data_IF_532047680328
#
_entry.id   IF_532047680328
#
_cell.length_a   1.000
_cell.length_b   1.000
_cell.length_c   1.000
_cell.angle_alpha   90.00
_cell.angle_beta   90.00
_cell.angle_gamma   90.00
#
_symmetry.space_group_name_H-M   'P 1'
#
loop_
_entity.id
_entity.type
_entity.pdbx_description
1 polymer ?
#
# COMPACT_ATOMS: atom_id res chain seq x y z
N UNK A 1 0.55 -10.32 -16.02
CA UNK A 1 1.26 -9.82 -15.09
C UNK A 1 0.80 -11.12 -14.31
N UNK A 2 1.83 -10.52 -13.11
CA UNK A 2 2.02 -11.35 -11.49
C UNK A 2 1.98 -10.45 -10.58
N UNK A 3 0.78 -10.38 -9.25
CA UNK A 3 0.77 -9.63 -8.57
C UNK A 3 1.09 -10.64 -7.18
N UNK A 4 1.73 -9.78 -6.36
CA UNK A 4 2.65 -10.17 -4.90
C UNK A 4 1.99 -9.05 -4.03
N UNK A 5 2.08 -9.53 -2.86
CA UNK A 5 2.09 -8.86 -1.50
C UNK A 5 3.15 -9.28 -0.77
N UNK A 6 3.64 -8.25 -0.58
CA UNK A 6 5.36 -7.97 0.14
C UNK A 6 5.30 -7.63 1.42
N UNK A 7 5.77 -8.63 2.46
CA UNK A 7 5.70 -7.72 3.65
C UNK A 7 7.35 -7.75 3.95
N UNK A 8 7.64 -6.86 5.26
CA UNK A 8 9.06 -6.13 5.49
C UNK A 8 8.57 -5.75 7.14
N UNK A 9 9.43 -6.21 7.59
CA UNK A 9 9.72 -5.55 9.09
C UNK A 9 10.82 -4.31 9.23
N UNK A 10 10.80 -3.43 8.75
CA UNK A 10 11.93 -2.18 8.53
C UNK A 10 12.21 -1.80 10.21
N UNK A 11 13.44 -1.66 10.15
CA UNK A 11 14.36 -0.89 11.09
C UNK A 11 14.54 0.31 11.24
N UNK A 12 13.81 1.12 10.84
CA UNK A 12 14.02 2.54 10.47
C UNK A 12 13.53 3.50 11.40
N UNK A 13 13.90 4.88 11.98
CA UNK A 13 13.12 5.62 12.59
C UNK A 13 12.03 6.28 11.62
N UNK A 14 10.95 6.61 11.98
CA UNK A 14 9.60 7.08 11.02
C UNK A 14 9.87 7.80 10.24
N UNK A 15 10.41 9.15 11.08
CA UNK A 15 10.93 10.33 10.12
C UNK A 15 11.76 10.51 9.18
N UNK A 16 12.48 9.32 8.69
CA UNK A 16 13.13 8.67 7.34
C UNK A 16 12.35 8.09 6.51
N UNK A 17 10.83 7.50 7.19
CA UNK A 17 9.65 7.17 6.45
C UNK A 17 9.82 7.52 4.86
N UNK A 18 9.66 8.48 4.38
CA UNK A 18 9.81 8.76 3.01
C UNK A 18 10.79 8.60 2.38
N UNK A 19 12.16 9.46 2.63
CA UNK A 19 13.33 8.65 2.09
C UNK A 19 13.26 7.16 1.90
N UNK A 20 12.72 6.12 2.77
CA UNK A 20 13.28 4.55 3.08
C UNK A 20 12.26 4.25 1.63
N UNK A 21 10.25 4.81 1.91
CA UNK A 21 9.76 4.55 0.87
C UNK A 21 10.43 4.74 -0.97
N UNK A 22 10.75 6.10 -1.10
CA UNK A 22 11.42 6.57 -2.26
C UNK A 22 12.62 5.52 -2.83
N UNK A 23 13.68 4.98 -1.86
CA UNK A 23 14.40 4.35 -2.43
C UNK A 23 13.92 3.19 -2.75
N UNK A 24 13.07 2.04 -2.36
CA UNK A 24 12.10 1.10 -2.70
C UNK A 24 11.61 1.30 -3.70
N UNK A 25 11.16 2.52 -3.94
CA UNK A 25 10.22 2.35 -5.11
C UNK A 25 10.87 2.61 -6.23
N UNK A 26 11.80 3.67 -6.16
CA UNK A 26 13.39 3.35 -7.38
C UNK A 26 14.07 2.28 -7.35
N UNK A 27 14.32 1.45 -6.42
CA UNK A 27 14.70 -0.32 -6.68
C UNK A 27 14.04 -0.87 -7.27
N UNK A 28 12.67 -0.87 -7.15
CA UNK A 28 11.76 -2.21 -7.45
C UNK A 28 11.16 -1.98 -8.15
N UNK A 29 11.23 -0.48 -8.87
CA UNK A 29 11.15 0.01 -10.38
C UNK A 29 12.69 -0.21 -11.50
N UNK A 30 13.58 -0.19 -10.59
CA UNK A 30 14.95 -0.20 -11.91
C UNK A 30 14.32 -2.48 -12.05
N UNK A 31 13.31 -2.90 -11.20
CA UNK A 31 13.30 -4.22 -11.54
C UNK A 31 12.14 -4.53 -11.94
N UNK A 32 11.91 -3.76 -12.94
CA UNK A 32 10.66 -3.82 -13.57
C UNK A 32 9.16 -4.30 -12.68
N UNK A 33 9.22 -4.13 -11.20
CA UNK A 33 8.05 -4.31 -10.52
C UNK A 33 7.62 -2.61 -9.95
N UNK A 34 6.27 -2.76 -10.33
CA UNK A 34 5.37 -1.55 -10.13
C UNK A 34 4.71 -1.64 -8.74
N UNK A 35 4.72 -0.80 -7.88
CA UNK A 35 4.07 -0.55 -6.69
C UNK A 35 2.87 -0.46 -7.11
N UNK A 36 1.99 -0.82 -6.57
CA UNK A 36 0.19 -0.86 -6.76
C UNK A 36 -0.46 -0.18 -5.53
N UNK A 37 -0.25 0.08 -4.39
CA UNK A 37 -0.50 0.12 -3.20
C UNK A 37 0.04 -0.40 -2.29
N UNK A 38 0.35 0.55 -1.14
CA UNK A 38 1.22 -0.11 -0.01
C UNK A 38 0.61 0.64 1.65
N UNK A 39 1.16 0.01 2.18
CA UNK A 39 1.14 0.74 3.90
C UNK A 39 2.51 0.27 4.61
N UNK A 40 2.79 1.15 5.59
CA UNK A 40 3.52 1.83 6.58
C UNK A 40 3.32 1.90 7.58
N UNK A 41 3.50 0.81 8.59
CA UNK A 41 3.34 0.96 10.25
C UNK A 41 4.43 1.25 10.82
N UNK A 42 5.07 1.13 11.74
CA UNK A 42 6.11 1.32 12.92
C UNK A 42 6.67 -0.31 12.80
N UNK A 43 7.32 -0.70 12.42
CA UNK A 43 7.89 -1.95 12.13
C UNK A 43 7.17 -2.79 11.30
N UNK A 44 6.38 -2.37 10.56
CA UNK A 44 5.62 -3.62 9.04
C UNK A 44 5.61 -2.62 8.02
N UNK A 45 6.23 -3.30 6.89
CA UNK A 45 5.84 -2.70 5.43
C UNK A 45 5.34 -3.46 4.99
N UNK A 46 4.29 -3.27 4.20
CA UNK A 46 3.25 -4.11 3.54
C UNK A 46 3.37 -3.56 1.65
N UNK A 47 3.46 -3.98 0.96
CA UNK A 47 3.63 -3.21 -0.70
C UNK A 47 2.64 -4.36 -1.46
N UNK A 48 1.65 -3.76 -2.05
CA UNK A 48 0.70 -4.48 -3.03
C UNK A 48 1.90 -4.44 -4.34
N UNK A 49 2.58 -5.41 -4.91
CA UNK A 49 3.52 -5.21 -6.24
C UNK A 49 2.25 -5.98 -7.43
N UNK A 50 3.28 -5.19 -8.61
CA UNK A 50 2.51 -6.03 -10.14
C UNK A 50 3.89 -6.40 -10.48
N UNK A 51 4.47 -6.84 -11.01
CA UNK A 51 6.06 -7.37 -12.04
C UNK A 51 5.22 -8.47 -13.45
N UNK A 52 5.91 -8.23 -14.75
CA UNK A 52 5.73 -8.85 -15.52
C UNK A 52 6.75 -10.15 -15.57
N UNK A 53 7.26 -10.69 -14.81
CA UNK A 53 7.90 -11.61 -14.54
C UNK A 53 7.90 -12.63 -13.21
N UNK A 54 7.44 -13.18 -13.09
CA UNK A 54 6.80 -14.17 -11.99
C UNK A 54 8.59 -14.22 -10.53
N UNK A 55 8.15 -13.79 -9.96
CA UNK A 55 8.53 -13.31 -8.26
C UNK A 55 9.09 -14.77 -7.47
N UNK A 56 10.25 -14.77 -6.76
CA UNK A 56 10.05 -16.55 -6.12
C UNK A 56 9.11 -16.01 -5.12
N UNK A 57 8.43 -16.90 -4.41
CA UNK A 57 7.57 -16.42 -3.32
C UNK A 57 8.51 -17.10 -2.08
N UNK A 58 8.46 -15.92 -1.23
CA UNK A 58 9.25 -16.44 0.16
C UNK A 58 7.96 -16.01 1.45
N UNK A 59 8.35 -16.43 2.47
CA UNK A 59 7.77 -15.85 4.23
C UNK A 59 7.57 -14.30 4.05
N UNK A 60 8.17 -13.72 2.99
CA UNK A 60 7.81 -11.66 2.59
C UNK A 60 7.73 -11.81 1.75
N UNK A 61 7.21 -12.35 0.60
CA UNK A 61 6.64 -12.06 -0.62
C UNK A 61 5.70 -13.85 -1.01
N UNK A 62 4.54 -13.50 -1.13
CA UNK A 62 3.31 -14.13 -1.63
C UNK A 62 2.48 -13.93 -3.14
N UNK A 63 2.32 -14.65 -3.93
CA UNK A 63 1.91 -14.03 -4.80
C UNK A 63 0.59 -14.42 -4.57
N UNK A 64 -0.19 -13.21 -5.48
CA UNK A 64 -2.06 -12.87 -5.10
C UNK A 64 -2.61 -13.08 -6.32
N UNK A 65 -3.75 -13.79 -6.60
CA UNK A 65 -4.78 -13.77 -7.13
C UNK A 65 -5.80 -12.80 -7.75
N UNK A 66 -6.29 -11.69 -8.92
CA UNK A 66 -6.65 -11.21 -9.18
C UNK A 66 -8.33 -10.92 -8.17
N UNK A 67 -8.78 -12.41 -8.00
CA UNK A 67 -9.92 -11.95 -7.04
C UNK A 67 -9.31 -11.39 -5.78
N UNK A 68 -8.01 -11.59 -5.13
CA UNK A 68 -7.56 -11.08 -4.23
C UNK A 68 -7.43 -9.53 -3.62
N UNK A 69 -7.25 -9.12 -4.94
CA UNK A 69 -6.73 -7.60 -5.01
C UNK A 69 -7.34 -6.92 -4.19
N UNK A 70 -8.92 -6.83 -4.84
CA UNK A 70 -10.04 -5.71 -3.88
C UNK A 70 -9.73 -6.01 -2.65
N UNK A 71 -9.71 -7.25 -2.27
CA UNK A 71 -9.31 -7.12 -0.38
C UNK A 71 -8.58 -6.91 0.02
N UNK A 72 -6.67 -6.97 -0.82
CA UNK A 72 -5.66 -7.02 -0.36
C UNK A 72 -5.38 -5.01 -0.37
N UNK A 73 -6.25 -4.54 -1.18
CA UNK A 73 -6.28 -2.82 -1.11
C UNK A 73 -7.15 -2.50 0.00
N UNK A 74 -8.33 -3.06 0.04
CA UNK A 74 -8.93 -3.12 1.13
C UNK A 74 -7.98 -2.93 2.49
N UNK A 75 -7.51 -3.75 2.81
CA UNK A 75 -6.54 -4.69 3.89
C UNK A 75 -5.73 -3.02 4.28
N UNK A 76 -4.79 -2.65 2.93
CA UNK A 76 -3.85 -1.61 3.04
C UNK A 76 -4.34 -0.22 3.25
N UNK A 77 -5.69 0.20 2.99
CA UNK A 77 -6.71 1.17 3.32
C UNK A 77 -6.58 1.21 5.02
N UNK A 78 -6.31 -0.06 5.63
CA UNK A 78 -7.18 0.23 7.45
C UNK A 78 -7.07 1.14 8.26
N UNK A 79 -5.95 1.98 7.74
CA UNK A 79 -5.61 2.84 8.62
C UNK A 79 -6.73 4.44 8.36
N UNK A 80 -7.54 4.09 7.48
CA UNK A 80 -8.30 4.79 7.01
C UNK A 80 -7.48 6.66 6.05
N UNK A 81 -8.32 7.21 5.76
CA UNK A 81 -7.87 8.05 4.73
C UNK A 81 -6.68 9.01 4.87
N UNK A 82 -6.64 9.80 6.01
CA UNK A 82 -5.64 10.30 6.83
C UNK A 82 -4.13 9.90 7.57
N UNK A 83 -4.20 8.84 7.12
CA UNK A 83 -2.96 8.05 7.55
C UNK A 83 -2.10 8.27 6.72
N UNK A 84 -0.88 9.03 6.87
CA UNK A 84 -0.12 9.54 6.10
C UNK A 84 1.25 8.87 5.12
N UNK A 85 1.38 7.49 5.56
CA UNK A 85 2.10 6.20 5.30
C UNK A 85 1.52 5.53 4.59
N UNK A 86 0.43 6.08 3.42
CA UNK A 86 -0.46 4.64 2.78
C UNK A 86 -0.63 5.21 1.89
N UNK A 87 -1.13 4.39 0.65
CA UNK A 87 -1.48 4.55 -0.46
C UNK A 87 -3.09 5.60 -0.62
N UNK A 88 -3.74 4.77 0.52
CA UNK A 88 -5.09 5.50 0.50
C UNK A 88 -4.91 7.06 0.76
N UNK A 89 -3.78 7.73 1.62
CA UNK A 89 -3.26 9.05 1.60
C UNK A 89 -3.15 10.00 0.67
N UNK A 90 -2.19 8.75 0.02
CA UNK A 90 -1.98 9.60 -1.54
C UNK A 90 -3.37 9.70 -1.98
N UNK A 91 -4.03 9.16 -2.36
CA UNK A 91 -5.16 8.94 -3.00
C UNK A 91 -6.05 10.01 -2.79
N UNK A 92 -6.29 10.29 -1.48
CA UNK A 92 -7.57 11.24 -1.32
C UNK A 92 -6.89 12.41 -0.98
N UNK A 93 -5.71 12.71 -0.90
CA UNK A 93 -4.62 14.19 -0.52
C UNK A 93 -4.06 14.59 -1.88
N UNK A 94 -4.18 13.92 -2.78
CA UNK A 94 -3.52 13.98 -3.97
C UNK A 94 -1.97 14.69 -3.66
N UNK A 95 -1.00 14.21 -2.71
CA UNK A 95 0.10 14.55 -2.08
C UNK A 95 1.14 14.14 -3.35
N UNK A 96 1.41 15.38 -3.96
CA UNK A 96 3.23 14.80 -4.54
C UNK A 96 4.09 13.90 -4.47
N UNK A 97 3.94 13.52 -2.89
CA UNK A 97 5.40 12.87 -2.60
C UNK A 97 5.56 11.34 -3.11
N UNK A 98 4.58 11.11 -3.48
CA UNK A 98 5.44 9.23 -3.52
C UNK A 98 3.65 8.93 -4.92
N UNK A 99 2.99 9.81 -5.75
CA UNK A 99 2.60 9.34 -7.01
C UNK A 99 3.02 8.15 -7.92
N UNK A 100 4.29 7.89 -7.88
CA UNK A 100 5.11 6.24 -8.76
C UNK A 100 4.61 5.61 -7.67
N UNK A 101 4.58 5.41 -6.29
CA UNK A 101 4.18 4.00 -5.68
C UNK A 101 2.54 3.51 -5.08
N UNK A 102 2.01 4.47 -5.34
CA UNK A 102 0.74 3.85 -4.80
C UNK A 102 -0.35 4.23 -5.96
N UNK A 103 -0.08 4.02 -7.44
CA UNK A 103 -1.43 4.10 -8.74
C UNK A 103 -2.24 3.32 -8.57
N UNK A 104 -3.43 3.21 -7.39
CA UNK A 104 -4.75 2.61 -7.99
C UNK A 104 -5.43 3.24 -9.42
N UNK A 105 -4.69 3.81 -9.95
CA UNK A 105 -5.21 3.97 -11.57
C UNK A 105 -4.46 3.68 -12.25
N UNK A 106 -2.96 2.66 -12.20
CA UNK A 106 -2.52 2.04 -12.95
C UNK A 106 -2.91 1.78 -13.90
N UNK A 107 -2.93 1.06 -15.03
CA UNK A 107 -3.35 0.56 -16.27
C UNK A 107 -3.19 -1.37 -16.19
N UNK A 108 -2.28 -1.09 -15.39
CA UNK A 108 -1.53 -2.45 -14.88
C UNK A 108 -2.51 -3.12 -13.79
N UNK A 109 -3.81 -2.55 -13.13
CA UNK A 109 -4.34 -3.18 -12.00
C UNK A 109 -5.54 -3.26 -13.18
N UNK A 110 -6.31 -4.61 -13.05
CA UNK A 110 -7.53 -4.67 -13.67
C UNK A 110 -8.99 -4.25 -13.31
N UNK A 111 -8.44 -3.37 -11.95
CA UNK A 111 -9.49 -2.73 -11.66
C UNK A 111 -10.08 -1.39 -11.84
N UNK A 112 -11.41 -1.12 -12.27
CA UNK A 112 -11.79 0.27 -12.23
C UNK A 112 -11.43 1.16 -10.86
N UNK A 113 -10.71 2.39 -11.40
CA UNK A 113 -10.43 3.02 -10.31
C UNK A 113 -11.78 3.81 -9.19
N UNK A 114 -12.90 3.95 -9.60
CA UNK A 114 -13.91 3.99 -8.67
C UNK A 114 -14.15 2.75 -8.06
N UNK A 115 -13.78 1.23 -8.47
CA UNK A 115 -14.36 0.29 -7.35
C UNK A 115 -12.78 0.23 -6.51
N UNK A 116 -12.07 0.82 -6.29
CA UNK A 116 -10.66 1.01 -5.62
C UNK A 116 -11.30 1.89 -4.63
N UNK A 117 -11.72 3.14 -5.02
CA UNK A 117 -12.02 4.23 -4.14
C UNK A 117 -13.28 3.93 -3.54
N UNK A 118 -14.36 3.30 -3.90
CA UNK A 118 -15.53 2.34 -3.23
C UNK A 118 -14.81 1.73 -1.78
N UNK A 119 -14.26 0.93 -2.24
CA UNK A 119 -13.89 -0.44 -1.48
C UNK A 119 -13.14 0.91 -0.41
N UNK A 120 -11.55 1.88 -0.30
CA UNK A 120 -11.01 2.35 0.51
C UNK A 120 -11.84 3.30 1.44
N UNK A 121 -12.75 3.78 0.98
CA UNK A 121 -13.78 4.55 2.11
C UNK A 121 -14.68 3.93 2.58
N UNK A 122 -15.17 2.71 2.11
CA UNK A 122 -15.85 1.75 3.29
C UNK A 122 -15.00 1.68 4.39
N UNK A 123 -13.83 1.36 4.57
CA UNK A 123 -13.20 1.38 5.58
C UNK A 123 -12.71 2.50 6.39
N UNK A 124 -12.76 3.57 5.60
CA UNK A 124 -12.79 4.98 5.97
C UNK A 124 -13.74 5.20 7.21
N UNK A 125 -14.81 4.98 6.50
CA UNK A 125 -16.11 5.23 7.49
C UNK A 125 -16.40 4.42 8.74
N UNK A 126 -16.24 3.23 8.84
CA UNK A 126 -15.79 2.48 9.86
C UNK A 126 -14.96 3.01 10.85
N UNK A 127 -15.56 3.58 11.71
CA UNK A 127 -14.77 4.10 13.01
C UNK A 127 -14.35 3.24 13.85
N UNK A 128 -12.87 2.87 13.98
CA UNK A 128 -13.00 1.62 15.27
C UNK A 128 -12.74 3.25 16.06
N UNK A 129 -13.47 2.69 16.92
CA UNK A 129 -13.55 3.45 18.38
C UNK A 129 -11.87 3.13 18.80
N UNK A 130 -11.46 4.85 18.73
CA UNK A 130 -10.16 5.05 19.26
C UNK A 130 -10.78 5.01 20.57
N UNK A 131 -10.52 4.12 21.55
CA UNK A 131 -10.46 4.36 22.73
C UNK A 131 -9.12 5.36 23.25
N UNK A 132 -9.85 6.16 23.67
CA UNK A 132 -9.00 7.43 24.64
C UNK A 132 -9.04 6.92 25.38
N UNK A 133 -7.72 6.77 26.27
CA UNK A 133 -6.95 6.16 27.29
C UNK A 133 -6.74 7.75 27.23
N UNK A 134 -7.96 8.32 28.52
CA UNK A 134 -7.85 9.67 28.95
C UNK A 134 -6.73 9.39 30.17
N UNK A 135 -5.14 10.29 30.08
CA UNK A 135 -4.39 10.38 30.98
C UNK A 135 -4.27 11.38 31.38
N UNK A 136 -4.64 11.17 32.91
CA UNK A 136 -4.59 12.04 34.07
C UNK A 136 -5.48 13.23 34.26
#
# INVERSE_FOLDING_TARGET
MHYYLLTSKPEFPMWHAERVLLRLSLSLQNQNIHVLDYLLEPGLLELLCASPIPMRCSDTNSMVSEEQLLSIISHLGRNGTAYRYSGSYELFHRSSCFCQLGKTGNPILPLALEAIIAEKRRYSTTKFPVARDEIA
#
